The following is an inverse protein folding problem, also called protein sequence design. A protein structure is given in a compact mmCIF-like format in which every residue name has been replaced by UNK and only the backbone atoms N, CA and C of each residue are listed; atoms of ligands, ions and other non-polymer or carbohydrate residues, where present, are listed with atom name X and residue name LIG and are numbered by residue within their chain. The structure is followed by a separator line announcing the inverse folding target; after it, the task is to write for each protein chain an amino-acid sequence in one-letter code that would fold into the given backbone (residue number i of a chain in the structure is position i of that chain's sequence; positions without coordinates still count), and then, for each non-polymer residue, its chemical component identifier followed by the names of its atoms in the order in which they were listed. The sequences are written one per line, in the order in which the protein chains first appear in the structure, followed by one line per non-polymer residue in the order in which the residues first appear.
data_IF_267799582048
#
_entry.id   IF_267799582048
#
_cell.length_a   1.000
_cell.length_b   1.000
_cell.length_c   1.000
_cell.angle_alpha   90.00
_cell.angle_beta   90.00
_cell.angle_gamma   90.00
#
_symmetry.space_group_name_H-M   'P 1'
#
loop_
_entity.id
_entity.type
_entity.pdbx_description
1 polymer ?
#
# COMPACT_ATOMS: atom_id res chain seq x y z
N UNK A 1 -2.34 26.49 11.95
CA UNK A 1 -1.99 25.48 12.38
C UNK A 1 -1.58 24.77 11.06
N UNK A 2 0.37 24.01 10.68
CA UNK A 2 0.45 24.09 9.81
C UNK A 2 0.23 22.56 9.06
N UNK A 3 -0.67 23.01 7.91
CA UNK A 3 -1.39 22.34 6.93
C UNK A 3 -0.53 21.10 6.64
N UNK A 4 -0.64 19.86 7.55
CA UNK A 4 -0.02 18.57 7.39
C UNK A 4 0.04 18.73 5.91
N UNK A 5 1.09 18.10 5.35
CA UNK A 5 1.08 17.96 3.91
C UNK A 5 0.98 16.19 4.29
N UNK A 6 -0.42 16.20 3.97
CA UNK A 6 -1.72 14.42 4.12
C UNK A 6 -1.15 13.82 2.90
N UNK A 7 0.77 13.14 3.04
CA UNK A 7 1.16 12.22 2.31
C UNK A 7 -0.09 11.27 1.96
N UNK A 8 -0.19 11.08 0.51
CA UNK A 8 -1.47 10.43 0.04
C UNK A 8 -0.67 9.00 -0.06
N UNK A 9 -0.82 7.54 -0.03
CA UNK A 9 -0.23 6.53 -0.14
C UNK A 9 -1.09 5.51 -0.61
N UNK A 10 -0.63 4.41 -1.70
CA UNK A 10 -1.48 3.60 -2.72
C UNK A 10 -0.63 2.57 -2.02
N UNK A 11 -1.40 1.15 -1.18
CA UNK A 11 -0.83 0.23 -1.12
C UNK A 11 -1.60 -0.90 -1.73
N UNK A 12 -1.00 -1.52 -2.18
CA UNK A 12 -1.30 -2.94 -3.15
C UNK A 12 -0.54 -4.48 -2.93
N UNK A 13 -1.72 -5.14 -2.89
CA UNK A 13 -1.09 -6.38 -2.72
C UNK A 13 -1.71 -7.41 -4.19
N UNK A 14 -0.47 -8.08 -4.74
CA UNK A 14 -0.55 -8.33 -5.68
C UNK A 14 -0.40 -9.97 -5.43
N UNK A 15 -1.30 -11.28 -5.66
CA UNK A 15 -1.24 -12.89 -5.85
C UNK A 15 -0.71 -12.57 -7.26
N UNK A 16 -1.44 -11.81 -8.24
CA UNK A 16 -1.11 -12.58 -9.69
C UNK A 16 -1.31 -11.24 -10.63
N UNK A 17 -1.00 -11.43 -11.89
CA UNK A 17 -1.57 -10.26 -12.94
C UNK A 17 -3.27 -9.89 -12.93
N UNK A 18 -3.63 -11.31 -12.78
CA UNK A 18 -5.38 -10.60 -12.56
C UNK A 18 -5.97 -10.45 -10.50
N UNK A 19 -5.53 -11.38 -10.37
CA UNK A 19 -5.91 -11.08 -8.48
C UNK A 19 -5.05 -10.21 -7.69
N UNK A 20 -4.92 -8.49 -7.65
CA UNK A 20 -4.96 -7.40 -6.82
C UNK A 20 -6.04 -6.88 -6.21
N UNK A 21 -5.43 -6.11 -4.61
CA UNK A 21 -5.95 -5.23 -4.12
C UNK A 21 -5.51 -4.04 -4.20
N UNK A 22 -5.79 -3.03 -4.25
CA UNK A 22 -5.11 -2.00 -4.34
C UNK A 22 -6.26 -0.73 -3.43
N UNK A 23 -4.91 -0.35 -2.56
CA UNK A 23 -6.10 0.69 -1.49
C UNK A 23 -5.50 2.59 -1.60
N UNK A 24 -6.28 3.26 -1.29
CA UNK A 24 -5.06 4.70 -1.30
C UNK A 24 -5.61 4.73 0.04
N UNK A 25 -4.50 5.41 0.59
CA UNK A 25 -4.60 6.17 1.88
C UNK A 25 -4.07 7.64 2.66
N UNK A 26 -3.60 7.54 3.56
CA UNK A 26 -2.95 8.84 3.82
C UNK A 26 -2.00 8.23 4.85
N UNK A 27 -0.75 8.61 5.67
CA UNK A 27 0.36 8.86 6.26
C UNK A 27 -0.54 8.15 7.62
N UNK A 28 -1.39 8.57 8.34
CA UNK A 28 -1.75 7.94 9.35
C UNK A 28 -2.49 6.78 9.32
N UNK A 29 -3.22 6.45 7.76
CA UNK A 29 -3.42 4.80 8.10
C UNK A 29 -2.61 3.73 7.13
N UNK A 30 -1.50 4.51 6.84
CA UNK A 30 -0.35 3.56 6.22
C UNK A 30 0.03 2.71 6.40
N UNK A 31 0.61 2.34 8.35
CA UNK A 31 1.04 1.36 8.65
C UNK A 31 -0.35 0.72 9.26
N UNK A 32 -1.55 0.79 9.26
CA UNK A 32 -2.54 0.15 9.74
C UNK A 32 -2.92 -0.86 8.25
N UNK A 33 -2.81 -0.30 7.35
CA UNK A 33 -3.34 -0.84 5.95
C UNK A 33 -1.76 -1.85 5.49
N UNK A 34 -0.75 -1.68 5.85
CA UNK A 34 0.44 -2.26 5.83
C UNK A 34 0.18 -3.79 6.57
N UNK A 35 -0.13 -3.65 7.88
CA UNK A 35 -0.66 -4.29 8.75
C UNK A 35 -1.74 -5.41 7.78
N UNK A 36 -2.63 -5.11 7.85
CA UNK A 36 -3.88 -5.55 7.06
C UNK A 36 -3.50 -6.12 5.94
N UNK A 37 -2.63 -5.85 4.97
CA UNK A 37 -2.25 -6.15 3.54
C UNK A 37 -1.22 -7.71 3.80
N UNK A 38 -0.43 -7.50 4.77
CA UNK A 38 0.42 -8.47 5.47
C UNK A 38 -0.30 -9.77 6.12
N UNK A 39 -1.37 -9.45 6.67
CA UNK A 39 -2.33 -10.56 7.31
C UNK A 39 -2.97 -11.07 6.28
N UNK A 40 -3.53 -10.64 5.22
CA UNK A 40 -4.04 -11.54 3.98
C UNK A 40 -2.85 -12.15 3.43
N UNK A 41 -1.84 -11.53 2.87
CA UNK A 41 -0.76 -12.39 2.60
C UNK A 41 -0.39 -13.32 2.78
N UNK A 42 -0.54 -13.46 4.45
CA UNK A 42 -0.15 -14.44 5.21
C UNK A 42 -0.98 -15.37 5.17
N UNK A 43 -2.58 -14.96 4.53
CA UNK A 43 -3.53 -16.40 4.65
C UNK A 43 -3.46 -16.64 3.56
N UNK A 44 -2.94 -15.70 2.83
CA UNK A 44 -2.82 -16.36 0.88
C UNK A 44 -1.83 -17.11 0.56
N UNK A 45 -0.98 -17.28 1.82
CA UNK A 45 0.67 -18.04 1.65
C UNK A 45 1.23 -17.68 0.32
N UNK A 46 0.57 -16.29 -0.39
CA UNK A 46 1.03 -16.42 -1.78
C UNK A 46 1.12 -14.83 -1.82
N UNK A 47 1.87 -14.22 -2.59
CA UNK A 47 1.44 -12.62 -3.49
C UNK A 47 2.78 -11.50 -2.70
N UNK A 48 2.40 -10.20 -3.01
CA UNK A 48 3.81 -9.65 -2.95
C UNK A 48 2.78 -8.09 -2.33
N UNK A 49 3.08 -7.40 -1.41
CA UNK A 49 2.81 -6.45 -0.94
C UNK A 49 3.75 -5.01 -1.17
N UNK A 50 3.18 -3.81 -1.65
CA UNK A 50 3.98 -2.94 -1.84
C UNK A 50 3.15 -1.60 -1.44
N UNK A 51 3.95 -0.32 -1.33
CA UNK A 51 3.12 0.83 -1.34
C UNK A 51 4.15 1.74 -2.65
N UNK A 52 3.16 2.90 -2.67
CA UNK A 52 3.59 4.40 -3.63
C UNK A 52 3.46 5.08 -2.78
N UNK A 53 3.87 6.27 -3.15
CA UNK A 53 3.79 7.70 -2.57
C UNK A 53 3.33 8.13 -3.63
N UNK A 54 2.01 9.02 -3.03
CA UNK A 54 1.62 10.19 -4.43
C UNK A 54 2.74 11.29 -4.74
N UNK A 55 2.35 12.25 -5.82
CA UNK A 55 2.22 12.13 -7.04
C UNK A 55 2.67 10.45 -7.75
N UNK A 56 2.10 9.52 -8.16
CA UNK A 56 2.46 7.82 -8.72
C UNK A 56 3.42 8.15 -9.87
N UNK A 57 4.06 9.78 -10.18
CA UNK A 57 4.90 9.80 -11.54
C UNK A 57 6.63 8.84 -11.08
N UNK A 58 6.44 8.68 -9.92
CA UNK A 58 7.98 8.17 -9.23
C UNK A 58 7.38 7.11 -9.87
N UNK A 59 7.10 5.83 -10.66
CA UNK A 59 6.88 4.75 -10.51
C UNK A 59 7.63 3.35 -9.05
N UNK A 60 8.52 3.98 -7.80
CA UNK A 60 9.08 3.40 -7.07
C UNK A 60 7.50 3.09 -5.73
N UNK A 61 7.99 1.45 -6.06
CA UNK A 61 6.94 0.17 -5.16
C UNK A 61 8.14 0.51 -3.93
N UNK A 62 7.39 0.33 -2.84
CA UNK A 62 8.15 0.15 -1.69
C UNK A 62 7.63 -1.62 -1.26
N UNK A 63 7.81 -2.29 -1.19
CA UNK A 63 7.75 -3.56 -0.35
C UNK A 63 7.79 -3.54 0.74
N UNK A 64 6.99 -4.73 1.21
CA UNK A 64 7.13 -4.36 2.98
C UNK A 64 6.75 -6.10 3.00
#
# INVERSE_FOLDING_TARGET
MEGYKINKYRVEFRVNNKDYFRKDCYEDKLEELKNLFKSIQREEKKGKCYYRRFPLGKNKKIYF
#
